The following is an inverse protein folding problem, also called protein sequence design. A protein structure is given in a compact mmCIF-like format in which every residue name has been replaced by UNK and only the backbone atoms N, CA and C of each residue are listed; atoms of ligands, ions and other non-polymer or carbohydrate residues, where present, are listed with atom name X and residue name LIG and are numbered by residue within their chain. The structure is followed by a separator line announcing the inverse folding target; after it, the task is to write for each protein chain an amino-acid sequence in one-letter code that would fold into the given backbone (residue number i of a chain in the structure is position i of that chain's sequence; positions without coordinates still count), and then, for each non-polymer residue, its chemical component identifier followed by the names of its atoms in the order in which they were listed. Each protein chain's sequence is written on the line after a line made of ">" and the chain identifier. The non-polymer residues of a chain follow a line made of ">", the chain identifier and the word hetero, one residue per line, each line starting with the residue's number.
data_IF_025446684670
#
_entry.id   IF_025446684670
#
_cell.length_a   1.000
_cell.length_b   1.000
_cell.length_c   1.000
_cell.angle_alpha   90.00
_cell.angle_beta   90.00
_cell.angle_gamma   90.00
#
_symmetry.space_group_name_H-M   'P 1'
#
loop_
_entity.id
_entity.type
_entity.pdbx_description
1 polymer ?
#
# COMPACT_ATOMS: atom_id res chain seq x y z
N UNK A 1 31.61 -12.15 -12.46
CA UNK A 1 30.83 -12.14 -12.57
C UNK A 1 29.35 -12.68 -11.41
N UNK A 2 29.46 -13.34 -11.13
CA UNK A 2 28.80 -14.19 -10.38
C UNK A 2 28.54 -13.77 -8.68
N UNK A 3 29.29 -13.09 -8.20
CA UNK A 3 29.53 -12.25 -7.33
C UNK A 3 28.79 -10.84 -7.32
N UNK A 4 28.98 -10.51 -8.52
CA UNK A 4 27.91 -8.93 -8.84
C UNK A 4 26.72 -9.39 -8.56
N UNK A 5 26.24 -10.53 -9.58
CA UNK A 5 24.86 -11.05 -10.25
C UNK A 5 24.62 -11.19 -8.59
N UNK A 6 24.66 -11.92 -7.38
CA UNK A 6 24.29 -11.93 -5.77
C UNK A 6 24.48 -11.02 -5.85
N UNK A 7 25.41 -9.91 -5.35
CA UNK A 7 25.11 -8.45 -5.02
C UNK A 7 23.85 -7.75 -5.35
N UNK A 8 23.41 -7.64 -6.10
CA UNK A 8 22.43 -6.91 -7.18
C UNK A 8 20.83 -7.81 -6.83
N UNK A 9 20.99 -9.22 -6.79
CA UNK A 9 20.02 -9.92 -6.46
C UNK A 9 19.43 -9.83 -5.30
N UNK A 10 20.45 -9.85 -4.23
CA UNK A 10 19.62 -9.33 -2.90
C UNK A 10 19.39 -8.15 -2.57
N UNK A 11 20.38 -7.04 -3.10
CA UNK A 11 19.53 -5.83 -2.95
C UNK A 11 18.53 -5.32 -3.19
N UNK A 12 18.27 -6.17 -4.49
CA UNK A 12 16.94 -6.05 -5.30
C UNK A 12 16.15 -6.71 -4.54
N UNK A 13 16.28 -7.99 -3.42
CA UNK A 13 15.21 -8.35 -2.89
C UNK A 13 14.65 -7.65 -1.62
N UNK A 14 15.77 -6.99 -0.98
CA UNK A 14 15.94 -6.38 -0.37
C UNK A 14 14.89 -5.09 -0.30
N UNK A 15 15.17 -4.05 -1.16
CA UNK A 15 14.35 -3.38 -1.70
C UNK A 15 12.93 -3.37 -1.89
N UNK A 16 12.60 -4.83 -2.75
CA UNK A 16 11.08 -5.37 -2.88
C UNK A 16 10.03 -5.65 -1.68
N UNK A 17 11.03 -6.37 -0.49
CA UNK A 17 10.61 -5.83 0.89
C UNK A 17 10.10 -5.02 1.40
N UNK A 18 11.10 -4.07 1.51
CA UNK A 18 10.74 -2.56 2.07
C UNK A 18 9.35 -2.09 1.20
N UNK A 19 9.53 -2.19 -0.02
CA UNK A 19 8.10 -1.25 -1.25
C UNK A 19 6.92 -2.38 -0.25
N UNK A 20 6.60 -3.59 0.00
CA UNK A 20 5.83 -4.32 -0.41
C UNK A 20 5.45 -4.02 1.77
N UNK A 21 6.52 -3.78 2.50
CA UNK A 21 5.86 -3.29 4.09
C UNK A 21 5.21 -2.13 3.87
N UNK A 22 6.27 -1.13 3.28
CA UNK A 22 5.58 0.28 2.82
C UNK A 22 3.78 0.18 2.20
N UNK A 23 3.69 -0.71 1.23
CA UNK A 23 2.87 -0.84 0.42
C UNK A 23 1.57 -1.25 1.44
N UNK A 24 1.52 -1.96 2.07
CA UNK A 24 1.08 -2.43 2.97
C UNK A 24 0.27 -2.03 4.33
N UNK A 25 1.09 -0.87 4.67
CA UNK A 25 1.11 -0.10 5.62
C UNK A 25 0.28 1.13 4.87
N UNK A 26 0.75 1.57 3.99
CA UNK A 26 -0.25 2.83 2.83
C UNK A 26 -1.40 1.73 2.97
N UNK A 27 -1.80 0.81 2.72
CA UNK A 27 -3.42 0.29 2.20
C UNK A 27 -3.95 0.02 3.14
N UNK A 28 -3.45 -0.27 4.71
CA UNK A 28 -3.87 -0.23 5.85
C UNK A 28 -4.53 1.13 6.02
N UNK A 29 -3.90 2.18 5.94
CA UNK A 29 -4.46 3.69 6.29
C UNK A 29 -5.23 4.05 4.97
N UNK A 30 -5.23 3.89 3.94
CA UNK A 30 -6.40 4.10 2.80
C UNK A 30 -7.50 3.61 2.83
N UNK A 31 -7.56 1.77 3.56
CA UNK A 31 -8.96 1.67 3.74
C UNK A 31 -9.47 1.88 4.97
N UNK A 32 -8.65 2.49 6.32
CA UNK A 32 -9.22 2.93 7.28
C UNK A 32 -9.76 4.69 7.16
N UNK A 33 -8.83 5.67 5.98
CA UNK A 33 -9.52 6.97 5.46
C UNK A 33 -10.92 6.24 4.87
N UNK A 34 -10.75 5.62 4.02
CA UNK A 34 -12.35 5.22 3.23
C UNK A 34 -13.24 4.62 4.42
N UNK A 35 -13.04 4.17 5.45
CA UNK A 35 -14.23 3.62 6.11
C UNK A 35 -14.65 4.80 6.86
N UNK A 36 -14.04 5.59 7.06
CA UNK A 36 -14.08 6.89 7.92
C UNK A 36 -14.98 8.18 7.00
N UNK A 37 -14.70 8.20 5.54
CA UNK A 37 -14.96 8.87 4.86
C UNK A 37 -16.73 7.94 4.33
N UNK A 38 -16.74 7.00 4.08
CA UNK A 38 -18.08 6.17 4.03
C UNK A 38 -19.18 6.52 5.05
N UNK A 39 -18.57 6.78 6.35
CA UNK A 39 -19.33 6.71 7.59
C UNK A 39 -20.06 8.43 7.91
N UNK A 40 -19.01 9.58 7.57
CA UNK A 40 -19.29 10.98 7.36
C UNK A 40 -20.11 11.16 6.03
N UNK A 41 -19.99 10.02 5.36
CA UNK A 41 -21.10 9.92 3.58
C UNK A 41 -22.15 9.55 3.53
N UNK A 42 -22.52 9.18 5.15
CA UNK A 42 -23.91 7.23 4.71
C UNK A 42 -24.72 7.42 4.19
N UNK A 43 -25.18 9.25 4.46
CA UNK A 43 -27.02 9.55 3.83
C UNK A 43 -26.30 9.77 1.93
N UNK A 44 -25.19 10.24 1.72
CA UNK A 44 -24.77 10.05 0.16
C UNK A 44 -24.76 8.53 -0.21
N UNK A 45 -24.81 8.00 0.63
CA UNK A 45 -24.76 5.99 0.18
C UNK A 45 -22.88 6.23 0.20
N UNK A 46 -22.23 6.77 1.20
CA UNK A 46 -20.59 6.92 1.38
C UNK A 46 -20.14 7.29 0.14
N UNK A 47 -18.86 7.34 0.09
CA UNK A 47 -17.90 7.30 -0.88
C UNK A 47 -17.97 7.09 -2.46
N UNK A 48 -18.36 6.06 -2.90
CA UNK A 48 -18.99 5.41 -4.09
C UNK A 48 -20.44 6.16 -4.49
N UNK A 49 -20.96 6.37 -3.55
CA UNK A 49 -22.61 6.85 -3.54
C UNK A 49 -22.13 8.52 -4.06
N UNK A 50 -21.40 9.29 -3.33
CA UNK A 50 -21.78 10.76 -3.58
C UNK A 50 -20.71 11.32 -4.81
N UNK A 51 -19.11 10.29 -4.81
CA UNK A 51 -18.45 10.61 -5.77
C UNK A 51 -18.23 9.56 -7.51
#
# INVERSE_FOLDING_TARGET
>A
LQVVVEIVTNQTARALELIAKQLSQTRAAIYQNRLALDYLLAEEGGVCGKF
#
